data_IF_387770864234
#
_entry.id   IF_387770864234
#
_cell.length_a   1.000
_cell.length_b   1.000
_cell.length_c   1.000
_cell.angle_alpha   90.00
_cell.angle_beta   90.00
_cell.angle_gamma   90.00
#
_symmetry.space_group_name_H-M   'P 1'
#
loop_
_entity.id
_entity.type
_entity.pdbx_description
1 polymer ?
#
# COMPACT_ATOMS: atom_id res chain seq x y z
N UNK A 1 -30.12 0.40 -5.64
CA UNK A 1 -28.86 1.42 -5.41
C UNK A 1 -29.29 0.65 -3.91
N UNK A 2 -28.47 -0.26 -3.58
CA UNK A 2 -28.53 -0.74 -2.11
C UNK A 2 -27.11 -0.55 -1.40
N UNK A 3 -27.58 -0.33 -0.30
CA UNK A 3 -27.01 0.44 1.01
C UNK A 3 -25.78 -0.60 1.29
N UNK A 4 -24.83 0.07 2.24
CA UNK A 4 -23.21 -0.34 2.82
C UNK A 4 -23.03 -1.20 3.47
N UNK A 5 -22.90 -2.67 3.97
CA UNK A 5 -22.88 -3.33 5.13
C UNK A 5 -22.14 -4.87 4.76
N UNK A 6 -20.79 -4.72 5.43
CA UNK A 6 -20.47 -6.08 5.15
C UNK A 6 -19.35 -6.70 4.23
N UNK A 7 -18.91 -5.87 3.61
CA UNK A 7 -17.43 -6.41 2.13
C UNK A 7 -16.16 -6.51 3.65
N UNK A 8 -16.13 -7.08 4.37
CA UNK A 8 -14.83 -7.48 4.69
C UNK A 8 -13.59 -7.57 3.80
N UNK A 9 -13.07 -5.70 4.08
CA UNK A 9 -11.98 -5.83 3.17
C UNK A 9 -10.93 -6.85 3.61
N UNK A 10 -10.84 -7.91 2.94
CA UNK A 10 -9.66 -8.87 2.76
C UNK A 10 -8.44 -8.52 2.89
N UNK A 11 -7.08 -9.10 3.41
CA UNK A 11 -6.20 -8.65 3.27
C UNK A 11 -5.47 -8.86 1.84
N UNK A 12 -5.96 -10.29 1.11
CA UNK A 12 -6.25 -10.24 0.10
C UNK A 12 -6.47 -9.44 -1.15
N UNK A 13 -7.96 -8.61 -0.97
CA UNK A 13 -8.46 -7.66 -1.85
C UNK A 13 -7.94 -6.69 -1.81
N UNK A 14 -6.96 -6.15 -0.01
CA UNK A 14 -6.10 -5.11 -0.39
C UNK A 14 -4.98 -4.97 -1.68
N UNK A 15 -4.30 -6.22 -1.13
CA UNK A 15 -3.33 -6.38 -1.81
C UNK A 15 -3.62 -6.65 -3.66
N UNK A 16 -4.82 -7.37 -4.23
CA UNK A 16 -5.20 -7.07 -5.46
C UNK A 16 -5.38 -5.54 -5.83
N UNK A 17 -6.08 -4.34 -5.05
CA UNK A 17 -6.25 -3.36 -5.29
C UNK A 17 -4.75 -2.29 -5.17
N UNK A 18 -3.78 -2.98 -3.91
CA UNK A 18 -2.66 -2.32 -4.22
C UNK A 18 -1.75 -2.36 -5.74
N UNK A 19 -2.17 -3.76 -6.10
CA UNK A 19 -1.15 -4.26 -7.27
C UNK A 19 -1.92 -3.37 -8.21
N UNK A 20 -3.10 -3.46 -8.52
CA UNK A 20 -4.15 -2.80 -10.02
C UNK A 20 -3.48 -1.01 -9.57
N UNK A 21 -3.31 -0.14 -8.34
CA UNK A 21 -2.94 0.86 -8.43
C UNK A 21 -1.67 1.53 -8.33
N UNK A 22 -0.68 -0.15 -8.42
CA UNK A 22 0.75 -0.04 -8.42
C UNK A 22 1.60 1.18 -9.55
N UNK A 23 1.26 1.57 -10.47
CA UNK A 23 1.80 2.36 -10.82
C UNK A 23 1.75 4.11 -10.54
N UNK A 24 0.08 3.99 -10.24
CA UNK A 24 -0.16 5.30 -9.30
C UNK A 24 0.76 5.36 -8.07
N UNK A 25 1.25 4.19 -7.33
CA UNK A 25 2.04 4.23 -6.27
C UNK A 25 3.71 4.89 -6.46
N UNK A 26 3.72 4.24 -7.99
CA UNK A 26 5.08 4.28 -8.56
C UNK A 26 5.09 6.04 -9.57
N UNK A 27 4.13 6.38 -9.58
CA UNK A 27 4.13 7.87 -10.48
C UNK A 27 4.39 9.19 -9.25
N UNK A 28 3.26 8.60 -7.97
CA UNK A 28 3.78 9.40 -6.93
C UNK A 28 5.08 9.46 -6.48
N UNK A 29 5.75 8.42 -6.24
CA UNK A 29 7.49 8.10 -5.64
C UNK A 29 7.92 9.26 -6.79
N UNK A 30 8.01 8.81 -8.14
CA UNK A 30 8.12 9.92 -9.43
C UNK A 30 8.29 10.70 -9.31
N UNK A 31 6.96 11.69 -9.17
CA UNK A 31 6.42 13.21 -8.82
C UNK A 31 7.82 13.90 -7.46
N UNK A 32 7.99 12.93 -6.71
CA UNK A 32 9.35 13.28 -5.72
C UNK A 32 10.92 12.94 -6.08
N UNK A 33 10.85 12.47 -7.42
CA UNK A 33 12.28 12.23 -7.56
C UNK A 33 13.22 10.56 -6.92
N UNK A 34 11.89 9.80 -6.67
CA UNK A 34 12.42 8.62 -6.34
C UNK A 34 11.90 7.48 -7.17
N UNK A 35 12.49 6.14 -6.70
CA UNK A 35 11.64 5.23 -7.38
C UNK A 35 11.38 4.27 -6.50
N UNK A 36 10.33 3.28 -5.87
CA UNK A 36 10.38 2.50 -5.19
C UNK A 36 11.67 1.49 -4.47
N UNK A 37 12.56 1.36 -5.54
CA UNK A 37 13.88 0.89 -5.41
C UNK A 37 14.65 1.49 -4.74
N UNK A 38 14.63 2.86 -4.97
CA UNK A 38 15.79 4.27 -4.47
C UNK A 38 15.27 4.23 -3.18
N UNK A 39 13.82 4.39 -2.74
CA UNK A 39 12.97 4.55 -1.33
C UNK A 39 13.25 2.86 -0.61
N UNK A 40 13.81 2.30 -0.79
CA UNK A 40 14.49 0.53 -0.66
C UNK A 40 15.38 0.62 -0.18
N UNK A 41 16.28 1.48 -0.86
CA UNK A 41 17.61 1.64 -0.82
C UNK A 41 18.15 2.68 0.25
N UNK A 42 17.53 3.85 0.26
CA UNK A 42 17.58 4.98 1.70
C UNK A 42 16.82 4.03 3.07
N UNK A 43 15.96 3.09 2.31
CA UNK A 43 15.40 2.50 4.02
C UNK A 43 16.25 1.87 4.71
N UNK A 44 16.78 1.03 3.96
CA UNK A 44 18.07 -0.03 4.21
C UNK A 44 16.70 -1.38 4.09
N UNK A 45 16.09 -1.82 3.35
CA UNK A 45 15.13 -2.72 2.87
C UNK A 45 15.56 -3.29 1.88
N UNK A 46 15.40 -4.82 1.49
CA UNK A 46 14.71 -4.98 0.25
C UNK A 46 13.96 -4.40 -0.83
N UNK A 47 14.73 -4.46 -1.81
CA UNK A 47 13.67 -3.91 -3.35
C UNK A 47 12.61 -4.95 -3.66
N UNK A 48 12.87 -6.15 -3.25
CA UNK A 48 12.25 -7.42 -3.74
C UNK A 48 10.73 -7.15 -2.27
N UNK A 49 11.53 -7.02 -0.95
CA UNK A 49 10.51 -6.71 -0.08
C UNK A 49 9.44 -5.49 -0.19
N UNK A 50 9.74 -4.49 -0.92
CA UNK A 50 9.06 -3.48 -1.18
C UNK A 50 8.16 -3.91 -2.48
N UNK A 51 8.92 -4.31 -3.20
CA UNK A 51 8.00 -4.88 -5.04
C UNK A 51 6.63 -6.39 -4.40
N UNK A 52 7.26 -6.74 -3.74
CA UNK A 52 6.00 -8.16 -3.22
C UNK A 52 4.81 -7.17 -1.98
N UNK A 53 4.99 -5.98 -1.33
CA UNK A 53 4.43 -4.88 -0.79
C UNK A 53 3.68 -4.15 -1.37
N UNK A 54 4.11 -3.97 -2.83
CA UNK A 54 3.31 -3.17 -3.67
C UNK A 54 2.55 -4.03 -4.41
N UNK A 55 2.39 -5.06 -4.83
CA UNK A 55 2.14 -5.90 -5.60
C UNK A 55 0.89 -6.87 -5.04
N UNK A 56 1.04 -6.53 -3.44
CA UNK A 56 0.26 -6.92 -2.30
C UNK A 56 0.49 -8.46 -2.08
N UNK A 57 1.59 -9.05 -2.96
CA UNK A 57 1.75 -10.32 -2.21
C UNK A 57 2.37 -10.16 -0.74
N UNK A 58 3.03 -9.31 0.03
CA UNK A 58 3.08 -9.21 1.07
C UNK A 58 2.76 -7.66 1.66
N UNK A 59 2.50 -8.04 3.34
CA UNK A 59 1.66 -6.48 4.02
C UNK A 59 2.85 -6.17 4.88
N UNK A 60 4.13 -5.31 4.85
CA UNK A 60 4.46 -4.93 5.68
C UNK A 60 4.08 -3.63 6.12
N UNK A 61 3.97 -3.17 7.21
CA UNK A 61 3.39 -1.91 8.14
C UNK A 61 4.72 -1.18 7.69
N UNK A 62 5.86 -0.88 7.80
CA UNK A 62 6.85 -0.18 8.09
C UNK A 62 7.31 0.30 6.15
N UNK A 63 6.91 -0.32 5.27
CA UNK A 63 6.94 0.01 3.73
C UNK A 63 5.90 0.79 3.63
N UNK A 64 4.74 0.34 4.06
CA UNK A 64 3.29 1.26 3.92
C UNK A 64 3.40 2.85 4.46
N UNK A 65 4.38 2.39 5.68
CA UNK A 65 4.36 3.93 6.57
C UNK A 65 5.17 4.72 6.04
N UNK A 66 5.92 3.88 5.21
CA UNK A 66 7.70 4.80 4.77
C UNK A 66 6.77 5.56 3.20
N UNK A 67 5.67 4.88 2.39
CA UNK A 67 5.14 5.27 1.11
C UNK A 67 4.06 6.21 1.74
N UNK A 68 3.28 6.06 2.76
CA UNK A 68 2.48 7.15 2.92
C UNK A 68 3.82 9.06 3.35
N UNK A 69 4.66 8.09 4.25
CA UNK A 69 6.03 9.70 4.37
C UNK A 69 5.97 10.32 3.28
N UNK A 70 6.52 9.61 2.34
CA UNK A 70 6.52 9.94 0.94
C UNK A 70 5.34 10.18 -0.08
N UNK A 71 4.38 10.69 0.57
CA UNK A 71 2.95 11.13 0.05
C UNK A 71 2.60 10.42 -1.04
N UNK A 72 2.36 8.92 -1.00
CA UNK A 72 1.88 8.13 -1.60
C UNK A 72 0.27 8.43 -1.07
N UNK A 73 -0.84 8.81 -1.71
CA UNK A 73 -2.16 8.93 -0.78
C UNK A 73 -2.66 7.50 -0.48
N UNK A 74 -3.25 7.51 0.61
CA UNK A 74 -4.03 6.84 0.97
C UNK A 74 -4.97 5.52 0.15
N UNK A 75 -5.60 6.40 -0.08
CA UNK A 75 -6.40 5.55 -1.33
C UNK A 75 -5.82 4.66 -2.63
N UNK A 76 -4.37 4.94 -2.57
CA UNK A 76 -3.53 3.93 -3.15
C UNK A 76 -2.98 2.61 -2.28
N UNK A 77 -2.30 3.08 -0.77
CA UNK A 77 -1.88 2.13 0.04
C UNK A 77 -3.14 0.74 0.65
N UNK A 78 -4.25 0.88 0.52
CA UNK A 78 -5.02 0.01 0.79
C UNK A 78 -4.23 -0.80 1.90
N UNK A 79 -3.85 -0.04 3.18
CA UNK A 79 -3.43 -0.87 4.26
C UNK A 79 -4.39 -1.03 5.25
N UNK A 80 -4.44 -3.05 5.25
CA UNK A 80 -4.66 -3.44 6.13
C UNK A 80 -5.26 -3.44 7.53
N UNK A 81 -4.04 -2.48 8.16
CA UNK A 81 -4.83 -1.55 9.53
C UNK A 81 -5.94 -0.65 9.71
N UNK A 82 -5.73 -0.16 8.44
CA UNK A 82 -6.81 0.77 8.02
C UNK A 82 -8.35 0.68 7.72
N UNK A 83 -8.34 -0.60 6.98
CA UNK A 83 -9.68 -0.95 5.70
C UNK A 83 -9.79 -1.83 7.44
N UNK A 84 -9.48 -2.69 7.79
CA UNK A 84 -10.15 -3.84 8.93
C UNK A 84 -10.75 -2.48 10.18
N UNK A 85 -11.43 -1.67 9.62
CA UNK A 85 -11.67 -0.69 10.82
C UNK A 85 -13.54 -0.53 10.58
N UNK A 86 -13.86 -1.70 10.81
CA UNK A 86 -15.18 -2.18 11.89
C UNK A 86 -15.47 -3.34 12.31
N UNK A 87 -14.54 -3.86 13.78
CA UNK A 87 -14.95 -4.65 14.26
C UNK A 87 -13.68 -4.71 15.51
N UNK A 88 -13.81 -3.45 16.31
CA UNK A 88 -13.27 -4.01 17.83
C UNK A 88 -13.50 -2.27 18.31
N UNK A 89 -14.75 -1.99 18.66
CA UNK A 89 -14.95 -1.55 20.25
C UNK A 89 -16.87 -2.28 20.14
#
# INVERSE_FOLDING_TARGET
MNNVAGSTITRATCGERRCFYSWRIHEALARRGTSSAGLARELGISTAAMSRTITGKSHSPRILDALRDMGVPEKYLFDPRRMAGKEAA
#
